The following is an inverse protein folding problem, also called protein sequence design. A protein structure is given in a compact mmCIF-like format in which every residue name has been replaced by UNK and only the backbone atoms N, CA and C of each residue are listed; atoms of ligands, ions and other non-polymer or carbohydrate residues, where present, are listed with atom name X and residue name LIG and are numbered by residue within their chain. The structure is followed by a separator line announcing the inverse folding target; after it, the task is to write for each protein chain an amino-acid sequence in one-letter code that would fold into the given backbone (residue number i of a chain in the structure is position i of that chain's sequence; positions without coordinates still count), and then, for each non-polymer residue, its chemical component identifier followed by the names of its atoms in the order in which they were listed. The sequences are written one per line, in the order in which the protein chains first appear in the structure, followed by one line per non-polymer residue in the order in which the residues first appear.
data_IF_557230356522
#
_entry.id   IF_557230356522
#
_cell.length_a   1.000
_cell.length_b   1.000
_cell.length_c   1.000
_cell.angle_alpha   90.00
_cell.angle_beta   90.00
_cell.angle_gamma   90.00
#
_symmetry.space_group_name_H-M   'P 1'
#
loop_
_entity.id
_entity.type
_entity.pdbx_description
1 polymer ?
#
# COMPACT_ATOMS: atom_id res chain seq x y z
N UNK A 1 -2.36 45.66 -23.60
CA UNK A 1 -1.28 44.44 -24.16
C UNK A 1 -0.66 43.97 -22.99
N UNK A 2 -0.19 44.76 -21.62
CA UNK A 2 0.06 44.20 -20.66
C UNK A 2 -0.96 42.69 -19.87
N UNK A 3 -1.58 42.93 -19.90
CA UNK A 3 -2.86 41.64 -19.12
C UNK A 3 -2.63 40.79 -19.68
N UNK A 4 -2.63 40.55 -21.14
CA UNK A 4 -2.38 39.31 -22.13
C UNK A 4 -1.54 38.68 -21.74
N UNK A 5 -0.20 38.96 -21.33
CA UNK A 5 1.31 38.48 -21.31
C UNK A 5 1.10 37.50 -20.03
N UNK A 6 0.10 38.88 -18.67
CA UNK A 6 0.49 38.51 -17.16
C UNK A 6 -0.79 36.92 -17.07
N UNK A 7 -1.71 36.83 -17.84
CA UNK A 7 -2.54 35.78 -17.61
C UNK A 7 -1.95 34.57 -18.24
N UNK A 8 -1.14 34.77 -19.17
CA UNK A 8 -0.40 33.41 -19.89
C UNK A 8 0.84 32.99 -19.23
N UNK A 9 1.20 33.95 -18.66
CA UNK A 9 2.34 33.32 -17.48
C UNK A 9 1.63 32.68 -16.25
N UNK A 10 0.97 32.97 -16.00
CA UNK A 10 -0.08 32.46 -15.12
C UNK A 10 -0.40 31.05 -14.77
N UNK A 11 -1.19 31.25 -15.98
CA UNK A 11 -1.64 29.46 -17.10
C UNK A 11 -0.77 29.03 -17.19
N UNK A 12 0.69 29.09 -17.75
CA UNK A 12 1.80 28.14 -18.19
C UNK A 12 2.25 27.77 -16.30
N UNK A 13 2.70 28.72 -15.10
CA UNK A 13 2.86 28.25 -13.93
C UNK A 13 1.95 27.61 -13.32
N UNK A 14 0.97 27.40 -13.42
CA UNK A 14 0.08 26.70 -13.31
C UNK A 14 -0.07 25.13 -13.50
N UNK A 15 -0.06 24.80 -15.20
CA UNK A 15 0.30 23.88 -15.56
C UNK A 15 1.04 23.19 -14.69
N UNK A 16 2.26 23.67 -14.70
CA UNK A 16 3.68 23.17 -14.36
C UNK A 16 3.18 22.64 -13.24
N UNK A 17 3.04 23.31 -11.78
CA UNK A 17 2.65 23.30 -10.43
C UNK A 17 1.60 21.76 -10.40
N UNK A 18 0.41 21.64 -11.82
CA UNK A 18 -0.42 20.73 -11.44
C UNK A 18 0.23 19.58 -11.89
N UNK A 19 0.94 19.62 -12.61
CA UNK A 19 1.69 18.28 -13.42
C UNK A 19 2.80 18.08 -12.48
N UNK A 20 4.00 18.87 -11.77
CA UNK A 20 4.70 18.17 -10.70
C UNK A 20 3.73 17.36 -9.19
N UNK A 21 2.53 17.88 -9.32
CA UNK A 21 1.74 17.46 -7.57
C UNK A 21 1.27 15.81 -8.17
N UNK A 22 0.63 16.07 -9.80
CA UNK A 22 0.39 14.42 -9.87
C UNK A 22 2.21 13.40 -9.83
N UNK A 23 2.65 13.93 -10.40
CA UNK A 23 4.06 13.07 -10.64
C UNK A 23 4.66 12.71 -8.74
N UNK A 24 4.33 14.10 -7.87
CA UNK A 24 4.54 13.93 -6.91
C UNK A 24 4.05 12.43 -5.92
N UNK A 25 2.28 12.81 -6.28
CA UNK A 25 1.33 11.85 -5.66
C UNK A 25 1.70 10.23 -6.28
N UNK A 26 2.03 10.24 -7.53
CA UNK A 26 2.04 9.04 -8.09
C UNK A 26 3.47 8.18 -7.19
N UNK A 27 4.68 9.12 -7.45
CA UNK A 27 6.18 8.50 -6.47
C UNK A 27 5.90 7.94 -4.89
N UNK A 28 4.91 8.85 -4.45
CA UNK A 28 4.97 8.80 -3.25
C UNK A 28 4.03 7.70 -2.65
N UNK A 29 2.89 7.42 -4.09
CA UNK A 29 1.97 6.14 -3.52
C UNK A 29 2.84 4.87 -4.15
N UNK A 30 3.76 4.94 -5.22
CA UNK A 30 4.96 3.81 -6.00
C UNK A 30 5.50 3.60 -4.70
N UNK A 31 6.00 4.50 -4.10
CA UNK A 31 7.21 4.50 -3.19
C UNK A 31 6.67 3.25 -1.91
N UNK A 32 5.82 3.97 -1.52
CA UNK A 32 4.82 3.26 -0.16
C UNK A 32 4.41 1.43 -0.60
N UNK A 33 4.25 1.45 -2.04
CA UNK A 33 3.74 0.15 -2.17
C UNK A 33 4.87 -0.78 -2.33
N UNK A 34 6.05 -0.28 -3.21
CA UNK A 34 7.28 -0.61 -2.67
C UNK A 34 7.66 -1.16 -1.75
N UNK A 35 7.77 -0.40 -0.89
CA UNK A 35 8.05 -0.55 0.55
C UNK A 35 7.38 -1.80 1.00
N UNK A 36 5.92 -1.26 1.20
CA UNK A 36 5.48 -2.58 1.48
C UNK A 36 5.77 -3.93 1.12
N UNK A 37 5.84 -4.06 -0.13
CA UNK A 37 5.82 -5.17 -0.72
C UNK A 37 7.22 -6.07 -0.51
N UNK A 38 8.00 -4.59 -0.30
CA UNK A 38 9.70 -5.21 -0.08
C UNK A 38 9.53 -6.14 1.79
N UNK A 39 8.91 -5.43 2.71
CA UNK A 39 8.82 -5.88 3.67
C UNK A 39 8.33 -6.89 3.94
N UNK A 40 7.12 -6.81 3.08
CA UNK A 40 6.49 -8.41 3.35
C UNK A 40 6.98 -9.59 2.50
N UNK A 41 7.82 -9.36 1.36
CA UNK A 41 8.51 -10.17 0.80
C UNK A 41 9.84 -11.00 1.47
N UNK A 42 10.25 -10.28 2.98
CA UNK A 42 11.36 -10.08 3.51
C UNK A 42 10.87 -10.74 4.18
N UNK A 43 9.68 -10.76 5.09
CA UNK A 43 9.27 -12.27 5.98
C UNK A 43 8.94 -13.63 5.27
N UNK A 44 8.57 -13.28 4.22
CA UNK A 44 8.01 -14.88 3.23
C UNK A 44 9.86 -15.29 3.14
N UNK A 45 10.31 -14.71 2.36
CA UNK A 45 11.66 -15.01 2.48
C UNK A 45 13.13 -15.77 3.34
N UNK A 46 12.51 -14.92 3.96
CA UNK A 46 13.42 -14.95 5.40
C UNK A 46 12.91 -15.49 6.50
N UNK A 47 11.75 -15.39 6.74
CA UNK A 47 10.75 -15.75 8.06
C UNK A 47 10.82 -17.38 8.46
N UNK A 48 11.11 -17.86 8.95
CA UNK A 48 11.03 -19.31 9.70
C UNK A 48 9.33 -19.33 9.71
N UNK A 49 8.75 -21.04 9.54
CA UNK A 49 7.48 -20.97 8.76
C UNK A 49 6.96 -21.86 9.91
N UNK A 50 6.30 -21.79 10.97
CA UNK A 50 5.61 -22.75 11.52
C UNK A 50 3.91 -22.44 11.73
N UNK A 51 3.19 -23.73 12.29
CA UNK A 51 2.05 -23.72 12.66
C UNK A 51 1.05 -22.80 13.44
N UNK A 52 0.25 -22.07 13.47
CA UNK A 52 -0.23 -21.02 14.11
C UNK A 52 -1.82 -21.28 14.18
N UNK A 53 -2.87 -21.04 15.02
CA UNK A 53 -3.68 -21.00 15.27
C UNK A 53 -4.37 -20.01 15.48
N UNK A 54 -5.28 -19.73 14.52
CA UNK A 54 -6.67 -17.95 14.99
C UNK A 54 -7.30 -18.04 16.02
N UNK A 55 -7.05 -17.21 16.92
CA UNK A 55 -7.41 -17.54 18.46
C UNK A 55 -8.97 -16.52 17.77
N UNK A 56 -8.90 -15.57 17.55
CA UNK A 56 -9.88 -14.51 17.45
C UNK A 56 -9.71 -13.76 15.89
N UNK A 57 -10.70 -13.24 15.62
CA UNK A 57 -11.19 -12.18 14.70
C UNK A 57 -11.81 -10.76 14.93
N UNK A 58 -10.48 -9.92 15.31
CA UNK A 58 -11.07 -8.51 15.72
C UNK A 58 -11.44 -7.86 14.59
N UNK A 59 -13.18 -7.60 14.96
CA UNK A 59 -14.05 -6.78 13.87
C UNK A 59 -13.31 -5.04 13.89
N UNK A 60 -13.15 -4.47 12.80
CA UNK A 60 -12.77 -3.59 13.11
C UNK A 60 -13.92 -2.59 11.99
N UNK A 61 -14.96 -1.73 12.56
CA UNK A 61 -15.76 -1.33 12.02
C UNK A 61 -15.11 0.73 11.67
N UNK A 62 -15.23 0.76 10.31
CA UNK A 62 -14.71 2.34 10.22
C UNK A 62 -16.20 2.95 10.28
N UNK A 63 -16.33 3.75 11.04
CA UNK A 63 -17.48 5.10 10.68
C UNK A 63 -17.34 5.60 9.29
N UNK A 64 -18.56 5.79 8.63
CA UNK A 64 -18.47 6.25 7.48
C UNK A 64 -18.14 5.31 5.88
N UNK A 65 -17.50 4.20 6.41
CA UNK A 65 -17.14 3.07 5.28
C UNK A 65 -18.85 2.11 5.48
N UNK A 66 -18.91 1.88 4.45
CA UNK A 66 -19.88 0.01 4.47
C UNK A 66 -18.87 -1.17 4.55
N UNK A 67 -18.06 -0.48 4.69
CA UNK A 67 -16.51 -2.17 4.92
C UNK A 67 -16.39 -2.39 5.92
N UNK A 68 -16.39 -3.27 6.51
CA UNK A 68 -15.18 -4.12 7.79
C UNK A 68 -14.14 -4.58 7.18
N UNK A 69 -13.40 -4.45 8.28
CA UNK A 69 -12.42 -4.99 8.30
C UNK A 69 -11.77 -6.17 9.38
N UNK A 70 -11.33 -7.62 9.09
CA UNK A 70 -10.74 -8.15 10.13
C UNK A 70 -9.40 -8.25 10.21
N UNK A 71 -8.79 -8.24 11.54
CA UNK A 71 -7.76 -7.63 12.28
C UNK A 71 -7.42 -9.72 13.04
N UNK A 72 -6.91 -10.46 12.33
CA UNK A 72 -7.02 -12.00 13.06
C UNK A 72 -5.72 -11.96 14.14
N UNK A 73 -6.07 -12.51 15.29
CA UNK A 73 -5.51 -13.17 16.17
C UNK A 73 -4.61 -14.29 16.14
N UNK A 74 -3.28 -14.41 16.15
CA UNK A 74 -2.80 -16.10 15.78
C UNK A 74 -2.24 -16.63 17.24
N UNK A 75 -2.18 -17.69 17.80
CA UNK A 75 -1.52 -18.17 18.67
C UNK A 75 -0.41 -18.79 17.71
N UNK A 76 0.65 -18.90 18.17
CA UNK A 76 1.91 -19.96 17.84
C UNK A 76 3.11 -19.97 18.87
N UNK A 77 3.74 -20.99 18.84
CA UNK A 77 4.96 -21.47 19.31
C UNK A 77 6.34 -20.93 18.82
N UNK A 78 7.48 -19.74 19.17
CA UNK A 78 8.52 -19.18 18.43
C UNK A 78 9.82 -20.75 18.58
N UNK A 79 10.74 -20.67 17.89
CA UNK A 79 11.71 -21.14 17.69
C UNK A 79 12.64 -21.63 19.01
N UNK A 80 11.95 -20.48 19.99
CA UNK A 80 12.44 -20.51 21.27
C UNK A 80 11.67 -22.00 22.28
N UNK A 81 10.68 -22.43 21.70
CA UNK A 81 9.74 -23.02 22.48
C UNK A 81 8.69 -22.20 23.42
N UNK A 82 8.93 -20.87 22.99
CA UNK A 82 7.41 -20.12 23.62
C UNK A 82 6.52 -19.89 22.88
N UNK A 83 5.18 -19.81 23.92
CA UNK A 83 3.64 -19.68 22.79
C UNK A 83 3.91 -17.92 22.93
N UNK A 84 3.13 -17.72 21.96
CA UNK A 84 3.06 -15.89 21.29
C UNK A 84 1.98 -16.01 20.76
N UNK A 85 1.44 -14.87 21.29
CA UNK A 85 -0.50 -14.56 20.70
C UNK A 85 0.06 -13.10 20.60
N UNK A 86 -0.12 -13.15 18.70
CA UNK A 86 0.14 -11.78 17.82
C UNK A 86 -1.19 -11.20 16.96
N UNK A 87 -1.42 -10.04 17.40
CA UNK A 87 -1.90 -9.20 16.39
C UNK A 87 -1.45 -8.61 15.04
N UNK A 88 -2.34 -9.17 14.30
CA UNK A 88 -1.88 -8.47 13.08
C UNK A 88 -2.45 -7.09 13.07
N UNK A 89 -1.65 -5.76 12.54
CA UNK A 89 -2.31 -4.75 12.93
C UNK A 89 -2.72 -3.74 11.54
N UNK A 90 -2.13 -4.85 10.42
CA UNK A 90 -2.75 -3.87 9.17
C UNK A 90 -4.23 -5.35 8.81
N UNK A 91 -5.53 -4.66 8.89
CA UNK A 91 -6.57 -4.78 8.50
C UNK A 91 -6.35 -4.93 7.01
N UNK A 92 -6.27 -6.60 6.83
CA UNK A 92 -6.59 -6.70 5.22
C UNK A 92 -8.16 -7.38 5.02
N UNK A 93 -8.20 -6.91 4.35
CA UNK A 93 -10.00 -7.82 4.32
C UNK A 93 -10.07 -9.08 3.54
N UNK A 94 -9.23 -9.44 3.19
CA UNK A 94 -8.66 -10.58 2.90
C UNK A 94 -9.00 -11.91 3.16
N UNK A 95 -8.81 -11.65 4.84
CA UNK A 95 -9.18 -12.83 6.02
C UNK A 95 -10.18 -13.59 6.33
N UNK A 96 -11.55 -12.87 5.42
CA UNK A 96 -12.72 -13.11 5.91
C UNK A 96 -13.24 -14.61 5.73
N UNK A 97 -12.58 -15.74 5.11
CA UNK A 97 -12.51 -16.96 5.33
C UNK A 97 -11.57 -17.87 6.72
N UNK A 98 -10.64 -16.90 7.17
CA UNK A 98 -10.11 -17.31 8.68
C UNK A 98 -11.50 -17.27 9.77
N UNK A 99 -11.57 -18.57 10.72
CA UNK A 99 -12.83 -18.29 11.80
C UNK A 99 -11.59 -19.13 12.86
N UNK A 100 -11.82 -18.55 13.91
CA UNK A 100 -11.85 -18.61 15.25
C UNK A 100 -11.53 -20.29 15.49
N UNK A 101 -10.24 -20.73 15.94
CA UNK A 101 -9.75 -22.59 15.47
C UNK A 101 -8.99 -22.99 14.37
N UNK A 102 -9.31 -22.00 13.17
CA UNK A 102 -8.64 -22.27 11.97
C UNK A 102 -6.92 -22.61 12.12
N UNK A 103 -6.30 -23.96 11.75
CA UNK A 103 -4.96 -23.64 11.38
C UNK A 103 -4.44 -23.02 10.39
N UNK A 104 -3.49 -22.56 10.70
CA UNK A 104 -2.86 -22.05 9.28
C UNK A 104 -1.51 -22.02 9.66
N UNK A 105 -0.18 -21.97 8.20
CA UNK A 105 0.83 -21.69 8.59
C UNK A 105 0.67 -19.85 8.76
N UNK A 106 2.33 -19.37 9.50
CA UNK A 106 2.70 -18.30 9.14
C UNK A 106 4.43 -18.59 8.89
N UNK A 107 4.70 -17.37 8.06
CA UNK A 107 6.34 -16.94 8.31
C UNK A 107 6.53 -15.88 9.30
N UNK A 108 7.25 -15.91 10.64
CA UNK A 108 7.73 -14.74 10.89
C UNK A 108 9.42 -14.52 11.20
N UNK A 109 9.30 -13.25 11.66
CA UNK A 109 10.68 -13.01 11.84
C UNK A 109 11.16 -13.56 13.24
N UNK A 110 12.37 -14.30 13.72
CA UNK A 110 12.89 -14.66 14.74
C UNK A 110 13.04 -12.92 15.88
N UNK A 111 14.14 -12.28 15.01
CA UNK A 111 14.42 -11.62 15.57
C UNK A 111 13.36 -9.81 15.97
N UNK A 112 11.79 -10.11 15.54
CA UNK A 112 10.94 -9.45 15.20
C UNK A 112 9.72 -10.23 15.32
N UNK A 113 9.37 -11.13 15.70
CA UNK A 113 7.93 -11.91 15.72
C UNK A 113 7.06 -11.61 15.50
N UNK A 114 6.47 -10.26 15.82
CA UNK A 114 5.33 -9.14 15.55
C UNK A 114 5.14 -8.94 14.30
N UNK A 115 6.43 -9.24 13.52
CA UNK A 115 6.36 -9.16 11.87
C UNK A 115 6.22 -10.77 11.34
N UNK A 116 4.63 -11.10 10.99
CA UNK A 116 4.38 -12.50 10.58
C UNK A 116 3.45 -12.29 9.46
N UNK A 117 3.51 -12.90 8.31
CA UNK A 117 2.59 -12.99 7.61
C UNK A 117 1.47 -14.54 7.43
N UNK A 118 0.49 -14.65 7.16
CA UNK A 118 0.08 -15.80 6.86
C UNK A 118 -0.34 -16.29 5.28
N UNK A 119 -0.06 -18.23 5.22
CA UNK A 119 0.60 -18.57 4.40
C UNK A 119 -0.69 -19.92 4.23
N UNK A 120 -1.48 -19.53 2.80
CA UNK A 120 -1.35 -18.96 1.79
C UNK A 120 -1.62 -17.40 1.43
N UNK A 121 -0.60 -16.59 1.12
CA UNK A 121 -0.39 -15.18 1.39
C UNK A 121 -1.89 -14.60 0.44
N UNK A 122 -2.64 -13.88 1.24
CA UNK A 122 -3.88 -13.46 0.51
C UNK A 122 -3.86 -12.73 -0.67
N UNK A 123 -4.34 -12.61 -1.72
CA UNK A 123 -4.21 -11.52 -2.95
C UNK A 123 -4.52 -10.38 -2.63
N UNK A 124 -3.18 -9.63 -2.80
CA UNK A 124 -3.26 -8.18 -2.57
C UNK A 124 -3.79 -7.37 -4.00
N UNK A 125 -5.00 -7.50 -3.49
CA UNK A 125 -6.05 -6.69 -4.62
C UNK A 125 -5.83 -5.02 -4.79
N UNK A 126 -6.28 -4.88 -3.52
CA UNK A 126 -5.75 -3.27 -3.28
C UNK A 126 -4.37 -2.66 -3.43
N UNK A 127 -3.62 -3.38 -2.92
CA UNK A 127 -1.81 -2.92 -3.50
C UNK A 127 -1.61 -2.93 -5.15
N UNK A 128 -2.23 -3.56 -5.92
CA UNK A 128 -2.18 -3.82 -6.88
C UNK A 128 -2.82 -2.49 -7.45
N UNK A 129 -4.14 -1.82 -7.09
CA UNK A 129 -5.05 -0.64 -7.70
C UNK A 129 -4.11 0.06 -7.27
N UNK A 130 -3.40 0.52 -6.13
CA UNK A 130 -2.75 1.89 -5.84
C UNK A 130 -1.79 1.64 -6.27
N UNK A 131 -0.59 0.79 -6.61
CA UNK A 131 0.36 0.90 -7.59
C UNK A 131 -0.07 0.92 -9.41
N UNK A 132 -1.72 0.92 -9.22
CA UNK A 132 -2.15 0.90 -10.92
C UNK A 132 -2.30 2.09 -11.23
N UNK A 133 -2.84 2.91 -9.86
CA UNK A 133 -3.26 4.05 -9.74
C UNK A 133 -2.28 5.03 -9.55
N UNK A 134 -1.34 4.86 -8.84
CA UNK A 134 0.25 5.62 -8.60
C UNK A 134 0.71 5.90 -9.96
N UNK A 135 1.00 4.50 -11.21
CA UNK A 135 1.21 4.61 -11.75
C UNK A 135 0.79 5.41 -13.21
N UNK A 136 -0.75 5.35 -12.85
CA UNK A 136 -1.45 6.29 -14.08
C UNK A 136 -1.09 7.68 -14.01
N UNK A 137 -1.33 8.03 -12.27
CA UNK A 137 -0.86 9.87 -12.27
C UNK A 137 0.48 10.20 -12.24
N UNK A 138 1.50 9.19 -12.23
CA UNK A 138 2.52 9.51 -13.03
C UNK A 138 2.71 9.67 -14.72
N UNK A 139 2.00 8.72 -15.28
CA UNK A 139 2.07 8.99 -16.84
C UNK A 139 1.20 9.91 -17.13
N UNK A 140 -0.13 10.60 -16.49
CA UNK A 140 -0.56 12.15 -16.15
C UNK A 140 0.35 12.92 -16.38
N UNK A 141 0.57 12.92 -14.85
CA UNK A 141 1.76 14.01 -14.78
C UNK A 141 2.50 14.51 -15.97
N UNK A 142 3.13 13.08 -16.37
CA UNK A 142 4.48 13.65 -17.74
C UNK A 142 3.75 14.05 -18.49
N UNK A 143 2.41 13.96 -19.48
CA UNK A 143 1.42 14.14 -20.42
C UNK A 143 1.61 15.17 -20.26
N UNK A 144 0.83 16.00 -19.22
CA UNK A 144 0.61 17.46 -19.26
C UNK A 144 1.93 18.46 -18.94
N UNK A 145 2.82 17.88 -18.36
CA UNK A 145 4.12 18.49 -18.39
C UNK A 145 4.62 18.53 -20.09
N UNK A 146 4.68 17.59 -20.77
CA UNK A 146 5.03 17.45 -21.78
C UNK A 146 4.11 18.83 -22.76
N UNK A 147 2.60 18.93 -22.76
CA UNK A 147 1.94 19.73 -23.55
C UNK A 147 2.48 21.29 -23.18
N UNK A 148 2.87 21.02 -21.97
CA UNK A 148 2.62 22.84 -21.22
C UNK A 148 4.32 23.21 -21.79
N UNK A 149 5.10 22.07 -22.12
CA UNK A 149 6.39 22.02 -22.59
C UNK A 149 6.38 23.09 -24.09
N UNK A 150 5.73 21.92 -24.85
CA UNK A 150 5.12 22.14 -26.22
C UNK A 150 4.75 23.48 -26.72
N UNK A 151 3.45 23.90 -25.78
CA UNK A 151 2.84 25.30 -25.40
C UNK A 151 3.88 26.20 -25.42
N UNK A 152 4.73 26.37 -24.69
CA UNK A 152 5.92 27.09 -24.58
C UNK A 152 6.46 27.42 -26.40
N UNK A 153 7.06 26.56 -26.24
CA UNK A 153 7.65 26.26 -27.84
C UNK A 153 7.04 27.25 -29.19
N UNK A 154 5.73 26.20 -29.48
CA UNK A 154 4.95 26.87 -30.43
C UNK A 154 4.39 27.89 -30.79
N UNK A 155 4.62 29.10 -29.68
CA UNK A 155 4.73 30.16 -29.76
C UNK A 155 5.70 31.50 -30.40
N UNK A 156 7.06 30.77 -30.47
CA UNK A 156 8.20 31.21 -30.85
C UNK A 156 8.04 31.50 -32.21
#
# INVERSE_FOLDING_TARGET
MSQAIYSRRATLLQGFIVSLLFILIGAVAGGFCLNFYAARKHVLDHGLRTEATVVKLIRNYHPGSRATSYTPVVSFTDAQGKSRQITRHLGDSDFYDLKPGTRTQIAYLPEAPEHFEIIPVPKMKVLLLIAGGGGLFIVVGIGMFITTILRCFKKR
#
